data_IF_582729652091
#
_entry.id   IF_582729652091
#
_cell.length_a   1.000
_cell.length_b   1.000
_cell.length_c   1.000
_cell.angle_alpha   90.00
_cell.angle_beta   90.00
_cell.angle_gamma   90.00
#
_symmetry.space_group_name_H-M   'P 1'
#
loop_
_entity.id
_entity.type
_entity.pdbx_description
1 polymer ?
#
# COMPACT_ATOMS: atom_id res chain seq x y z
N UNK A 1 -15.44 30.07 4.42
CA UNK A 1 -15.12 29.37 3.66
C UNK A 1 -14.39 29.21 2.30
N UNK A 2 -13.27 29.13 1.72
CA UNK A 2 -12.81 29.32 0.22
C UNK A 2 -12.84 27.84 -0.60
N UNK A 3 -13.21 28.30 -1.64
CA UNK A 3 -13.44 27.18 -2.56
C UNK A 3 -11.86 26.37 -3.06
N UNK A 4 -11.57 25.35 -2.62
CA UNK A 4 -10.57 24.85 -2.82
C UNK A 4 -9.39 24.33 -1.25
N UNK A 5 -10.08 24.41 0.05
CA UNK A 5 -9.45 23.76 0.89
C UNK A 5 -10.28 22.47 1.38
N UNK A 6 -9.35 21.56 0.66
CA UNK A 6 -9.47 20.02 0.88
C UNK A 6 -8.94 19.99 2.38
N UNK A 7 -9.99 19.83 3.53
CA UNK A 7 -9.48 18.95 4.86
C UNK A 7 -8.94 17.86 4.49
N UNK A 8 -7.91 17.34 4.31
CA UNK A 8 -7.24 16.18 4.32
C UNK A 8 -7.17 15.69 5.83
N UNK A 9 -8.54 15.06 6.60
CA UNK A 9 -8.55 14.53 7.83
C UNK A 9 -7.10 13.60 7.81
N UNK A 10 -6.13 14.03 8.39
CA UNK A 10 -4.84 13.10 8.37
C UNK A 10 -5.64 11.43 9.22
N UNK A 11 -6.45 10.67 8.30
CA UNK A 11 -6.31 9.65 9.36
C UNK A 11 -5.68 8.53 9.89
N UNK A 12 -4.50 9.35 10.40
CA UNK A 12 -3.36 8.44 11.31
C UNK A 12 -2.71 9.68 12.50
N UNK A 13 -3.67 10.50 13.15
CA UNK A 13 -3.39 10.42 14.16
C UNK A 13 -3.93 10.13 15.00
N UNK A 14 -3.12 8.98 15.87
CA UNK A 14 -3.62 8.17 16.86
C UNK A 14 -3.08 9.07 17.68
N UNK A 15 -3.21 10.18 18.07
CA UNK A 15 -2.97 10.95 19.06
C UNK A 15 -3.97 11.23 20.66
N UNK A 16 -4.00 10.50 21.39
CA UNK A 16 -4.68 10.57 22.91
C UNK A 16 -5.95 11.37 22.42
N UNK A 17 -6.99 10.04 22.64
CA UNK A 17 -8.37 10.05 23.23
C UNK A 17 -8.91 9.37 24.45
N UNK A 18 -8.13 9.52 25.28
CA UNK A 18 -7.88 8.18 26.83
C UNK A 18 -9.18 7.66 26.83
N UNK A 19 -9.51 6.41 27.05
CA UNK A 19 -10.87 6.06 27.43
C UNK A 19 -11.82 5.44 26.77
N UNK A 20 -11.77 4.92 25.53
CA UNK A 20 -12.47 3.91 24.51
C UNK A 20 -11.18 2.85 23.81
N UNK A 21 -10.52 2.46 24.50
CA UNK A 21 -9.68 1.02 24.44
C UNK A 21 -10.62 0.23 24.70
N UNK A 22 -11.76 -0.87 24.51
CA UNK A 22 -12.71 -1.36 24.22
C UNK A 22 -12.36 -2.85 24.47
N UNK A 23 -10.81 -2.94 25.35
CA UNK A 23 -10.25 -4.06 25.88
C UNK A 23 -9.82 -3.65 27.05
N UNK A 24 -9.54 -4.38 27.83
CA UNK A 24 -8.75 -3.55 29.31
C UNK A 24 -7.47 -4.46 29.64
N UNK A 25 -6.57 -4.90 28.03
CA UNK A 25 -5.17 -5.47 27.84
C UNK A 25 -4.73 -4.63 26.81
N UNK A 26 -4.66 -3.60 26.71
CA UNK A 26 -4.33 -2.85 25.26
C UNK A 26 -3.43 -3.42 24.09
N UNK A 27 -2.93 -4.53 23.88
CA UNK A 27 -2.57 -5.58 22.84
C UNK A 27 -3.57 -5.24 21.90
N UNK A 28 -3.06 -4.66 20.37
CA UNK A 28 -3.64 -5.43 19.10
C UNK A 28 -2.38 -5.97 18.63
N UNK A 29 -1.93 -7.44 18.58
CA UNK A 29 -1.25 -8.47 17.90
C UNK A 29 -1.41 -7.60 16.41
N UNK A 30 -0.40 -7.78 15.97
CA UNK A 30 -0.50 -7.92 14.14
C UNK A 30 -0.48 -9.24 13.82
N UNK A 31 -0.08 -9.97 14.40
CA UNK A 31 -1.36 -11.71 14.10
C UNK A 31 -2.05 -11.81 13.61
N UNK A 32 -2.99 -10.68 14.64
CA UNK A 32 -4.61 -11.03 14.38
C UNK A 32 -5.11 -10.35 13.36
N UNK A 33 -4.17 -9.73 12.47
CA UNK A 33 -4.49 -9.31 11.20
C UNK A 33 -4.26 -9.91 10.10
N UNK A 34 -3.36 -10.65 10.07
CA UNK A 34 -2.59 -11.38 9.00
C UNK A 34 -3.74 -12.66 8.60
N UNK A 35 -3.48 -11.53 6.84
CA UNK A 35 -4.61 -13.25 6.18
C UNK A 35 -3.24 -14.07 5.56
N UNK A 36 -3.66 -14.67 6.35
CA UNK A 36 -2.48 -16.40 6.27
C UNK A 36 -2.92 -17.18 4.79
N UNK A 37 -3.87 -17.37 4.21
CA UNK A 37 -4.75 -18.09 3.14
C UNK A 37 -4.14 -16.96 1.66
N UNK A 38 -4.93 -17.99 0.68
CA UNK A 38 -4.68 -17.24 -0.63
C UNK A 38 -4.93 -15.90 -0.78
N UNK A 39 -4.05 -15.23 -1.19
CA UNK A 39 -4.97 -13.24 -1.00
C UNK A 39 -5.09 -13.07 -3.01
N UNK A 40 -6.39 -12.74 -2.82
CA UNK A 40 -6.63 -12.49 -4.30
C UNK A 40 -5.45 -11.17 -5.26
N UNK A 41 -5.57 -11.73 -6.28
CA UNK A 41 -4.40 -10.86 -7.32
C UNK A 41 -4.86 -9.22 -7.14
N UNK A 42 -5.79 -8.76 -7.17
CA UNK A 42 -6.75 -7.55 -7.08
C UNK A 42 -5.92 -7.12 -5.80
N UNK A 43 -5.01 -7.43 -4.84
CA UNK A 43 -4.67 -6.74 -3.90
C UNK A 43 -3.09 -6.69 -4.28
N UNK A 44 -2.54 -7.27 -5.35
CA UNK A 44 -0.75 -7.20 -5.74
C UNK A 44 -0.57 -5.86 -6.58
N UNK A 45 0.56 -5.39 -6.36
CA UNK A 45 1.13 -3.98 -7.24
C UNK A 45 1.15 -4.47 -8.28
N UNK A 46 0.78 -3.83 -8.98
CA UNK A 46 0.75 -3.76 -10.83
C UNK A 46 1.64 -3.44 -10.95
N UNK A 47 2.10 -3.88 -12.49
CA UNK A 47 3.82 -3.34 -12.84
C UNK A 47 3.44 -1.89 -13.15
N UNK A 48 2.82 -1.02 -13.34
CA UNK A 48 2.66 0.30 -13.43
C UNK A 48 2.83 0.67 -12.16
N UNK A 49 2.60 0.14 -10.95
CA UNK A 49 2.72 0.72 -9.92
C UNK A 49 4.30 0.36 -9.18
N UNK A 50 4.64 -1.04 -9.41
CA UNK A 50 6.05 -1.09 -9.41
C UNK A 50 7.24 -0.05 -10.22
N UNK A 51 7.06 0.18 -10.76
CA UNK A 51 7.95 1.09 -11.79
C UNK A 51 7.54 2.40 -11.48
N UNK A 52 6.63 2.70 -10.61
CA UNK A 52 6.25 4.36 -9.63
C UNK A 52 6.79 4.08 -8.69
N UNK A 53 7.28 3.15 -7.34
CA UNK A 53 7.91 3.04 -6.93
C UNK A 53 9.54 3.12 -7.07
N UNK A 54 9.38 2.38 -8.25
CA UNK A 54 11.16 2.22 -8.27
C UNK A 54 11.54 4.06 -8.57
N UNK A 55 10.77 5.00 -9.70
CA UNK A 55 11.48 5.88 -10.00
C UNK A 55 11.21 6.89 -9.40
N UNK A 56 10.38 6.74 -8.16
CA UNK A 56 10.44 7.57 -6.75
C UNK A 56 11.11 7.40 -5.77
N UNK A 57 11.72 6.47 -5.68
CA UNK A 57 13.51 5.98 -4.78
C UNK A 57 14.33 6.58 -5.46
N UNK A 58 14.48 6.36 -6.40
CA UNK A 58 15.53 7.55 -7.90
C UNK A 58 15.72 8.60 -7.43
N UNK A 59 14.47 9.25 -7.63
CA UNK A 59 13.99 10.59 -7.46
C UNK A 59 14.30 11.30 -5.84
N UNK A 60 13.96 10.27 -5.07
CA UNK A 60 14.21 11.03 -3.70
C UNK A 60 15.59 10.93 -3.15
N UNK A 61 16.71 10.14 -3.85
CA UNK A 61 17.46 9.26 -3.44
C UNK A 61 17.44 8.77 -2.24
N UNK A 62 16.60 7.58 -2.18
CA UNK A 62 16.46 6.97 -0.82
C UNK A 62 16.93 5.50 -1.67
N UNK A 63 17.18 4.97 -1.23
CA UNK A 63 17.65 3.07 -1.45
C UNK A 63 16.57 2.46 -0.82
N UNK A 64 16.36 1.72 -1.87
CA UNK A 64 15.25 0.33 -1.42
C UNK A 64 16.31 -1.11 -0.76
N UNK A 65 15.46 -1.48 0.24
CA UNK A 65 15.95 -2.56 1.08
C UNK A 65 16.17 -3.79 -0.44
N UNK A 66 17.15 -4.57 -0.81
CA UNK A 66 17.61 -5.35 -2.04
C UNK A 66 16.64 -6.09 -2.51
N UNK A 67 15.82 -6.80 -1.31
CA UNK A 67 14.72 -7.68 -1.32
C UNK A 67 13.98 -7.47 -2.15
N UNK A 68 13.04 -6.30 -1.51
CA UNK A 68 12.24 -5.25 -2.27
C UNK A 68 12.35 -4.73 -3.75
N UNK A 69 13.87 -4.39 -3.53
CA UNK A 69 14.26 -3.81 -4.92
C UNK A 69 13.87 -5.00 -6.38
N UNK A 70 14.26 -5.93 -5.49
CA UNK A 70 14.85 -6.93 -6.75
C UNK A 70 13.00 -7.38 -7.17
N UNK A 71 12.03 -7.85 -6.01
CA UNK A 71 10.76 -7.88 -6.02
C UNK A 71 9.84 -7.00 -7.29
N UNK A 72 10.27 -5.95 -6.93
CA UNK A 72 9.57 -4.68 -7.89
C UNK A 72 10.06 -5.22 -9.33
N UNK A 73 11.26 -5.00 -9.24
CA UNK A 73 11.77 -4.80 -10.52
C UNK A 73 11.34 -6.17 -11.64
N UNK A 74 11.27 -7.91 -11.09
CA UNK A 74 10.75 -8.57 -11.91
C UNK A 74 9.14 -8.00 -12.33
N UNK A 75 8.27 -7.94 -10.97
CA UNK A 75 7.20 -7.40 -11.84
C UNK A 75 7.04 -5.87 -12.97
N UNK A 76 7.80 -4.84 -12.55
CA UNK A 76 7.73 -3.95 -13.18
C UNK A 76 7.97 -4.25 -15.27
N UNK A 77 9.53 -5.21 -14.85
CA UNK A 77 9.46 -6.13 -16.46
C UNK A 77 8.45 -7.16 -16.98
N UNK A 78 7.45 -8.06 -16.11
CA UNK A 78 6.65 -8.56 -16.85
C UNK A 78 5.40 -8.27 -17.58
N UNK A 79 5.95 -8.30 -19.00
CA UNK A 79 4.78 -7.60 -20.02
C UNK A 79 3.36 -7.99 -19.40
N UNK A 80 2.62 -6.78 -19.28
CA UNK A 80 1.04 -6.44 -18.96
C UNK A 80 -0.16 -7.58 -19.74
N UNK A 81 -0.47 -8.54 -19.16
CA UNK A 81 -1.17 -9.37 -19.97
C UNK A 81 -2.57 -8.72 -20.18
N UNK A 82 -2.21 -8.29 -21.05
CA UNK A 82 -3.91 -7.31 -21.67
C UNK A 82 -4.71 -7.86 -21.69
N UNK A 83 -5.73 -7.89 -20.57
CA UNK A 83 -6.78 -8.73 -20.25
C UNK A 83 -7.80 -8.09 -22.11
N UNK A 84 -8.35 -9.21 -22.63
CA UNK A 84 -9.34 -9.08 -24.04
C UNK A 84 -10.83 -8.59 -22.75
N UNK A 85 -10.73 -7.73 -23.04
CA UNK A 85 -12.03 -6.81 -22.72
C UNK A 85 -12.47 -6.09 -23.68
N UNK A 86 -13.13 -6.52 -25.10
CA UNK A 86 -13.66 -6.46 -25.86
C UNK A 86 -14.27 -7.04 -27.33
N UNK A 87 -15.08 -8.50 -26.93
CA UNK A 87 -15.69 -8.85 -28.23
C UNK A 87 -17.29 -9.17 -27.50
N UNK A 88 -17.84 -7.70 -27.14
CA UNK A 88 -19.47 -8.26 -27.17
C UNK A 88 -19.79 -7.22 -27.86
#
# INVERSE_FOLDING_TARGET
MRPGECLTLNLSEWTGMGGLSLKDEGVCSLSDILETGDVPQRYFLSPKACKGILRRAEKRGKELPSQLRHALEQVATRPGEIAPTELM
#
